data_IF_896433745198
#
_entry.id   IF_896433745198
#
_cell.length_a   1.000
_cell.length_b   1.000
_cell.length_c   1.000
_cell.angle_alpha   90.00
_cell.angle_beta   90.00
_cell.angle_gamma   90.00
#
_symmetry.space_group_name_H-M   'P 1'
#
loop_
_entity.id
_entity.type
_entity.pdbx_description
1 polymer ?
#
# COMPACT_ATOMS: atom_id res chain seq x y z
N UNK A 1 -25.36 24.29 -1.44
CA UNK A 1 -23.46 24.19 -1.90
C UNK A 1 -22.92 23.39 -2.61
N UNK A 2 -22.95 22.97 -3.85
CA UNK A 2 -22.53 22.11 -5.11
C UNK A 2 -20.98 21.45 -4.47
N UNK A 3 -20.92 20.08 -4.25
CA UNK A 3 -19.67 19.39 -4.04
C UNK A 3 -18.65 19.58 -4.87
N UNK A 4 -17.61 19.70 -4.52
CA UNK A 4 -16.72 19.46 -5.52
C UNK A 4 -15.87 18.15 -5.74
N UNK A 5 -15.64 17.68 -7.62
CA UNK A 5 -14.92 16.54 -7.31
C UNK A 5 -13.81 15.82 -6.96
N UNK A 6 -12.80 16.88 -5.83
CA UNK A 6 -11.90 16.46 -5.02
C UNK A 6 -12.45 16.31 -3.73
N UNK A 7 -13.64 16.93 -3.46
CA UNK A 7 -14.24 16.52 -2.41
C UNK A 7 -15.03 15.14 -2.37
N UNK A 8 -15.48 14.62 -3.04
CA UNK A 8 -16.13 13.59 -3.39
C UNK A 8 -15.24 12.00 -3.80
N UNK A 9 -14.35 12.20 -5.03
CA UNK A 9 -13.34 11.55 -4.99
C UNK A 9 -12.25 11.36 -4.67
N UNK A 10 -12.04 10.60 -3.20
CA UNK A 10 -10.66 11.56 -2.88
C UNK A 10 -9.66 9.87 -2.53
N UNK A 11 -8.54 10.13 -3.50
CA UNK A 11 -7.37 8.80 -4.39
C UNK A 11 -6.66 8.62 -2.73
N UNK A 12 -5.80 9.21 -2.15
CA UNK A 12 -5.27 9.65 -1.16
C UNK A 12 -5.49 9.65 0.22
N UNK A 13 -6.64 10.23 0.52
CA UNK A 13 -7.43 10.81 2.18
C UNK A 13 -8.40 9.67 2.25
N UNK A 14 -9.52 9.97 3.30
CA UNK A 14 -10.71 9.13 3.62
C UNK A 14 -11.91 9.52 2.70
N UNK A 15 -12.59 8.65 2.10
CA UNK A 15 -13.58 8.92 0.99
C UNK A 15 -14.69 8.68 1.45
N UNK A 16 -15.43 9.87 2.57
CA UNK A 16 -16.45 10.02 2.81
C UNK A 16 -17.87 9.91 2.27
N UNK A 17 -17.79 10.57 0.64
CA UNK A 17 -18.82 10.00 -0.09
C UNK A 17 -19.41 8.79 -0.91
N UNK A 18 -17.70 7.92 -0.58
CA UNK A 18 -18.13 6.94 -1.66
C UNK A 18 -17.29 5.90 -1.08
N UNK A 19 -17.23 5.86 0.44
CA UNK A 19 -17.04 4.48 1.21
C UNK A 19 -18.05 3.76 0.77
N UNK A 20 -17.57 2.44 0.26
CA UNK A 20 -17.90 1.17 0.65
C UNK A 20 -17.65 0.11 1.38
N UNK A 21 -18.90 -0.44 2.15
CA UNK A 21 -18.52 -1.34 3.26
C UNK A 21 -18.61 -2.56 2.74
N UNK A 22 -18.04 -3.64 2.96
CA UNK A 22 -17.74 -4.60 2.39
C UNK A 22 -17.77 -6.00 2.90
N UNK A 23 -18.14 -6.84 3.21
CA UNK A 23 -18.29 -8.43 3.91
C UNK A 23 -17.35 -9.36 4.04
N UNK A 24 -16.44 -9.05 5.32
CA UNK A 24 -15.28 -10.25 5.71
C UNK A 24 -15.71 -11.67 5.30
N UNK A 25 -15.27 -12.05 4.51
CA UNK A 25 -15.51 -13.76 3.80
C UNK A 25 -16.04 -14.00 3.72
N UNK A 26 -17.27 -14.51 3.27
CA UNK A 26 -18.55 -15.25 3.10
C UNK A 26 -19.75 -15.26 4.29
N UNK A 27 -19.12 -14.41 5.47
CA UNK A 27 -19.66 -14.29 6.46
C UNK A 27 -21.13 -13.71 6.71
N UNK A 28 -21.45 -12.48 5.58
CA UNK A 28 -22.23 -11.27 6.10
C UNK A 28 -21.91 -10.63 6.78
N UNK A 29 -20.76 -10.38 7.70
CA UNK A 29 -20.05 -9.57 8.84
C UNK A 29 -19.36 -8.78 7.80
N UNK A 30 -19.49 -6.97 8.23
CA UNK A 30 -18.29 -6.26 7.63
C UNK A 30 -17.00 -6.55 8.09
N UNK A 31 -16.28 -5.84 7.33
CA UNK A 31 -15.02 -5.46 7.29
C UNK A 31 -14.86 -5.07 9.01
N UNK A 32 -15.59 -3.41 8.85
CA UNK A 32 -15.79 -2.68 9.98
C UNK A 32 -16.35 -3.37 11.42
N UNK A 33 -17.29 -3.79 11.26
CA UNK A 33 -17.56 -5.22 12.44
C UNK A 33 -16.57 -5.90 13.05
N UNK A 34 -16.08 -6.86 12.17
CA UNK A 34 -14.78 -7.70 12.58
C UNK A 34 -14.11 -6.59 12.92
N UNK A 35 -13.29 -5.92 12.76
CA UNK A 35 -11.81 -5.27 13.17
C UNK A 35 -12.74 -4.56 14.51
N UNK A 36 -14.06 -4.13 14.77
CA UNK A 36 -14.01 -3.64 16.04
C UNK A 36 -14.71 -4.69 16.71
N UNK A 37 -14.57 -5.65 16.78
CA UNK A 37 -15.01 -7.26 17.62
C UNK A 37 -13.56 -7.45 17.72
N UNK A 38 -12.57 -7.04 16.53
CA UNK A 38 -10.86 -7.99 17.18
C UNK A 38 -10.28 -6.60 18.46
N UNK A 39 -10.44 -5.12 18.17
CA UNK A 39 -10.34 -3.91 19.14
C UNK A 39 -10.73 -4.52 20.68
N UNK A 40 -12.10 -5.05 20.59
CA UNK A 40 -12.56 -5.15 21.97
C UNK A 40 -12.14 -6.28 22.79
N UNK A 41 -11.23 -7.43 21.88
CA UNK A 41 -11.08 -8.51 22.74
C UNK A 41 -9.81 -8.08 23.09
N UNK A 42 -9.56 -8.36 24.88
CA UNK A 42 -8.74 -7.67 25.64
C UNK A 42 -7.26 -8.60 25.23
N UNK A 43 -6.43 -7.98 25.55
CA UNK A 43 -5.11 -8.51 25.33
C UNK A 43 -5.05 -9.98 24.44
N UNK A 44 -5.54 -9.51 22.67
CA UNK A 44 -5.04 -10.09 21.62
C UNK A 44 -4.35 -8.61 20.82
N UNK A 45 -3.84 -9.30 19.90
CA UNK A 45 -3.04 -7.84 19.14
C UNK A 45 -4.04 -8.11 17.40
N UNK A 46 -4.29 -6.89 16.73
CA UNK A 46 -4.99 -7.60 15.49
C UNK A 46 -3.85 -7.05 14.50
N UNK A 47 -4.20 -8.31 13.78
CA UNK A 47 -3.41 -8.48 12.42
C UNK A 47 -4.38 -7.93 11.31
N UNK A 48 -3.96 -6.59 10.41
CA UNK A 48 -4.44 -6.44 9.22
C UNK A 48 -3.75 -6.94 8.45
N UNK A 49 -4.41 -7.61 7.25
CA UNK A 49 -3.56 -8.54 6.14
C UNK A 49 -4.28 -8.32 4.78
N UNK A 50 -3.61 -7.90 3.79
CA UNK A 50 -4.04 -7.48 2.79
C UNK A 50 -3.38 -7.03 1.28
N UNK A 51 -3.64 -7.05 -0.03
CA UNK A 51 -2.77 -6.28 -0.80
C UNK A 51 -2.64 -5.04 -0.58
N UNK A 52 -1.60 -4.56 -1.73
CA UNK A 52 -0.94 -3.19 -1.10
C UNK A 52 -2.65 -1.92 -1.95
N UNK A 53 -2.95 -0.55 -1.44
CA UNK A 53 -3.98 -0.32 -2.19
C UNK A 53 -5.43 -0.54 -2.04
N UNK A 54 -5.67 -1.34 -1.01
CA UNK A 54 -6.96 -2.06 -0.68
C UNK A 54 -7.48 -1.53 0.84
N UNK A 55 -7.30 -0.19 1.03
CA UNK A 55 -8.50 0.41 1.85
C UNK A 55 -8.16 -0.21 3.01
N UNK A 56 -7.01 -0.60 3.92
CA UNK A 56 -6.31 -1.23 5.45
C UNK A 56 -6.43 0.36 5.99
N UNK A 57 -5.72 0.78 5.53
CA UNK A 57 -5.41 1.95 6.64
C UNK A 57 -7.38 3.10 6.81
N UNK A 58 -7.52 3.01 5.50
CA UNK A 58 -9.00 3.62 5.36
C UNK A 58 -9.83 2.79 6.32
N UNK A 59 -9.54 1.84 6.87
CA UNK A 59 -10.44 0.78 7.52
C UNK A 59 -10.49 0.97 9.13
N UNK A 60 -9.55 1.25 9.19
CA UNK A 60 -8.85 1.86 10.94
C UNK A 60 -8.99 2.98 10.80
N UNK A 61 -9.04 3.93 9.95
CA UNK A 61 -10.02 5.24 10.20
C UNK A 61 -11.07 5.68 10.38
N UNK A 62 -12.17 4.50 9.66
CA UNK A 62 -13.65 4.42 9.79
C UNK A 62 -14.23 3.93 11.17
N UNK A 63 -13.04 2.80 11.75
CA UNK A 63 -13.71 2.02 12.69
C UNK A 63 -13.42 2.77 14.19
N UNK A 64 -11.86 3.30 14.15
CA UNK A 64 -11.53 3.70 15.56
C UNK A 64 -11.49 5.48 15.23
N UNK A 65 -11.72 6.29 14.34
CA UNK A 65 -11.87 7.40 14.22
C UNK A 65 -10.83 8.24 14.31
N UNK A 66 -10.58 9.58 13.35
CA UNK A 66 -9.15 9.72 13.65
C UNK A 66 -8.99 10.68 14.86
N UNK A 67 -9.57 10.70 15.79
CA UNK A 67 -9.16 11.15 17.04
C UNK A 67 -8.69 9.82 17.59
N UNK A 68 -8.79 9.18 17.57
CA UNK A 68 -8.16 7.74 18.46
C UNK A 68 -7.18 6.94 17.84
N UNK A 69 -6.89 7.11 16.33
CA UNK A 69 -6.22 6.74 15.76
C UNK A 69 -4.53 7.28 16.40
N UNK A 70 -3.46 6.38 16.37
CA UNK A 70 -2.25 6.90 16.42
C UNK A 70 -1.43 6.15 15.66
N UNK A 71 -0.86 6.83 14.47
CA UNK A 71 -0.40 5.95 13.46
C UNK A 71 1.12 6.61 13.51
N UNK A 72 2.25 5.44 12.80
CA UNK A 72 3.41 5.06 13.02
C UNK A 72 3.39 3.81 11.90
N UNK A 73 4.23 3.98 11.03
CA UNK A 73 5.17 3.33 10.09
C UNK A 73 6.43 2.51 10.45
N UNK A 74 5.90 1.26 9.86
CA UNK A 74 7.31 0.03 9.88
C UNK A 74 8.67 1.11 9.01
N UNK A 75 8.37 1.74 8.66
CA UNK A 75 9.96 2.40 7.77
C UNK A 75 10.16 3.71 8.69
N UNK A 76 9.27 4.02 10.02
CA UNK A 76 10.19 4.66 10.62
C UNK A 76 11.11 4.16 11.85
N UNK A 77 11.35 2.81 11.76
CA UNK A 77 12.19 1.98 12.85
C UNK A 77 13.23 1.29 11.85
N UNK A 78 14.69 1.64 12.54
CA UNK A 78 15.54 0.64 12.22
C UNK A 78 16.60 0.49 13.12
N UNK A 79 17.52 -0.07 13.11
CA UNK A 79 17.86 -0.88 14.26
C UNK A 79 18.04 0.03 15.62
N UNK A 80 18.37 1.21 15.73
CA UNK A 80 18.94 1.83 16.74
C UNK A 80 17.71 2.83 17.41
N UNK A 81 16.82 2.40 16.77
CA UNK A 81 15.69 3.47 17.20
C UNK A 81 14.35 2.76 18.32
N UNK A 82 14.70 3.15 19.11
CA UNK A 82 13.88 3.01 20.56
C UNK A 82 12.04 2.90 20.43
N UNK A 83 11.40 2.19 20.53
CA UNK A 83 9.75 1.78 19.76
C UNK A 83 9.29 2.68 20.68
N UNK A 84 9.77 2.47 21.95
CA UNK A 84 8.26 3.21 22.78
C UNK A 84 8.72 5.10 22.61
N UNK A 85 9.80 5.57 22.54
CA UNK A 85 9.77 6.94 22.03
C UNK A 85 9.19 7.06 21.27
N UNK A 86 9.22 6.52 19.86
CA UNK A 86 7.94 6.76 18.94
C UNK A 86 6.73 6.79 19.41
N UNK A 87 6.30 5.85 19.96
CA UNK A 87 5.34 5.45 20.39
C UNK A 87 4.77 7.41 21.03
N UNK A 88 4.99 7.13 22.49
CA UNK A 88 5.73 8.58 23.02
C UNK A 88 5.31 10.06 22.32
N UNK A 89 6.47 9.69 21.65
CA UNK A 89 6.16 11.73 20.61
C UNK A 89 4.78 11.78 19.81
N UNK A 90 4.06 10.35 19.03
CA UNK A 90 3.43 10.47 18.42
C UNK A 90 2.37 11.00 19.47
N UNK A 91 2.07 11.04 20.75
CA UNK A 91 1.46 11.30 21.67
C UNK A 91 1.36 12.94 22.44
N UNK A 92 3.03 12.95 21.80
CA UNK A 92 3.47 14.36 22.59
C UNK A 92 3.88 14.23 24.28
N UNK A 93 4.03 13.19 24.52
CA UNK A 93 4.70 12.23 25.59
C UNK A 93 6.21 12.61 25.48
N UNK A 94 6.93 13.33 26.35
CA UNK A 94 8.08 13.21 26.29
C UNK A 94 8.66 11.26 27.21
N UNK A 95 9.38 10.80 26.62
CA UNK A 95 10.08 9.42 26.59
C UNK A 95 11.53 9.44 27.11
N UNK A 96 12.38 10.47 26.64
CA UNK A 96 13.80 11.44 27.20
C UNK A 96 14.13 12.23 27.30
N UNK A 97 14.26 12.92 28.23
CA UNK A 97 14.63 14.74 28.79
C UNK A 97 15.52 14.46 29.53
N UNK A 98 16.22 15.37 28.81
CA UNK A 98 17.14 16.03 30.01
C UNK A 98 16.75 17.69 30.73
N UNK A 99 16.58 17.35 32.03
CA UNK A 99 16.37 19.03 32.17
C UNK A 99 17.42 19.37 32.89
N UNK A 100 17.85 20.84 32.22
CA UNK A 100 18.95 21.22 32.90
C UNK A 100 18.42 22.77 33.79
N UNK A 101 18.63 22.67 35.42
CA UNK A 101 17.83 23.81 35.59
C UNK A 101 19.21 24.46 36.02
N UNK A 102 20.13 25.74 35.35
CA UNK A 102 20.47 26.25 36.21
C UNK A 102 20.18 27.26 37.10
N UNK A 103 20.80 27.24 38.16
CA UNK A 103 20.43 28.18 39.19
C UNK A 103 21.85 29.17 39.87
N UNK A 104 21.53 30.09 39.61
CA UNK A 104 22.29 31.19 39.91
C UNK A 104 22.75 31.38 41.04
N UNK A 105 23.76 31.42 42.08
CA UNK A 105 24.16 31.98 43.42
C UNK A 105 24.94 32.28 43.55
N UNK A 106 24.34 33.24 44.12
CA UNK A 106 25.39 34.69 44.37
C UNK A 106 25.56 34.91 46.02
N UNK A 107 26.67 34.16 46.13
CA UNK A 107 27.84 34.37 47.14
C UNK A 107 28.38 34.70 47.45
N UNK A 108 28.42 36.60 47.65
CA UNK A 108 29.81 37.36 47.90
C UNK A 108 30.96 36.97 46.60
N UNK A 109 30.82 37.59 45.83
CA UNK A 109 31.96 38.35 44.91
C UNK A 109 32.29 36.50 43.90
N UNK A 110 31.57 35.82 43.77
CA UNK A 110 31.90 35.02 42.80
C UNK A 110 31.12 34.00 42.27
N UNK A 111 30.23 34.20 41.24
CA UNK A 111 29.27 33.69 40.28
C UNK A 111 29.38 32.19 40.24
N UNK A 112 28.82 31.49 41.06
CA UNK A 112 28.93 29.65 40.93
C UNK A 112 27.53 29.46 40.09
N UNK A 113 27.70 28.99 39.02
CA UNK A 113 26.71 28.50 38.40
C UNK A 113 26.59 26.83 38.38
N UNK A 114 25.52 26.28 39.51
CA UNK A 114 25.37 24.83 39.43
C UNK A 114 24.02 24.94 38.68
N UNK A 115 24.62 24.33 37.44
CA UNK A 115 23.77 23.52 36.73
C UNK A 115 23.41 21.66 36.49
N UNK A 116 22.22 21.83 37.41
CA UNK A 116 21.85 20.53 38.08
C UNK A 116 21.08 19.67 36.72
N UNK A 117 21.77 19.22 35.64
CA UNK A 117 21.07 17.92 34.53
C UNK A 117 20.23 16.17 35.19
N UNK A 118 18.49 16.97 35.17
CA UNK A 118 17.99 15.69 35.52
C UNK A 118 17.19 14.61 34.36
N UNK A 119 17.90 13.54 34.00
CA UNK A 119 17.75 12.92 33.54
C UNK A 119 16.51 11.86 33.82
N UNK A 120 15.03 12.31 33.14
CA UNK A 120 14.18 11.33 33.22
C UNK A 120 13.93 10.86 31.90
N UNK A 121 13.34 9.22 32.04
CA UNK A 121 12.70 8.74 31.03
C UNK A 121 11.65 8.33 31.50
N UNK A 122 10.80 8.20 30.35
CA UNK A 122 9.22 7.73 30.60
C UNK A 122 8.62 6.47 30.78
N UNK A 123 8.57 6.12 31.59
CA UNK A 123 8.28 4.67 31.76
C UNK A 123 7.55 4.13 30.92
N UNK A 124 7.83 3.32 29.44
CA UNK A 124 6.66 1.98 28.90
C UNK A 124 5.14 1.90 29.90
N UNK A 125 5.36 1.55 30.93
CA UNK A 125 4.21 1.97 31.43
C UNK A 125 2.82 3.07 31.33
N UNK A 126 3.68 4.23 31.64
CA UNK A 126 2.95 5.26 31.97
C UNK A 126 2.49 6.27 30.11
N UNK A 127 3.11 4.98 29.12
CA UNK A 127 2.75 5.06 27.40
C UNK A 127 1.66 4.44 27.70
N UNK A 128 1.22 3.19 27.79
CA UNK A 128 0.68 2.52 27.84
C UNK A 128 -0.88 2.94 28.57
N UNK A 129 -0.41 3.55 29.94
CA UNK A 129 -1.88 4.17 30.67
C UNK A 129 -2.13 5.60 29.60
N UNK A 130 -1.61 6.13 29.37
CA UNK A 130 -1.86 7.02 28.17
C UNK A 130 -2.90 6.80 27.22
N UNK A 131 -2.35 6.06 26.41
CA UNK A 131 -3.04 5.33 25.54
C UNK A 131 -4.80 4.78 25.81
N UNK A 132 -4.97 4.09 27.16
CA UNK A 132 -5.55 3.54 27.73
C UNK A 132 -6.75 4.52 28.48
N UNK A 133 -6.27 5.69 28.38
CA UNK A 133 -7.20 7.01 29.22
C UNK A 133 -7.70 7.64 28.49
N UNK A 134 -6.80 7.72 27.41
CA UNK A 134 -7.71 8.60 26.19
C UNK A 134 -8.07 7.79 25.22
N UNK A 135 -8.42 6.36 24.98
CA UNK A 135 -8.83 5.54 23.85
C UNK A 135 -8.05 5.48 22.58
N UNK A 136 -6.72 5.49 22.49
CA UNK A 136 -6.13 6.06 22.05
C UNK A 136 -5.50 3.94 21.14
N UNK A 137 -5.72 3.76 19.90
CA UNK A 137 -5.45 2.54 19.23
C UNK A 137 -4.17 3.04 18.56
N UNK A 138 -3.19 1.98 19.00
CA UNK A 138 -1.86 2.03 18.32
C UNK A 138 -2.06 1.61 17.09
N UNK A 139 -1.79 2.23 15.63
CA UNK A 139 -1.68 1.28 14.44
C UNK A 139 -0.44 1.56 13.76
N UNK A 140 0.57 0.43 13.60
CA UNK A 140 1.53 0.04 13.41
C UNK A 140 1.45 0.01 11.48
N UNK A 141 1.03 0.72 10.52
CA UNK A 141 1.29 0.71 9.01
C UNK A 141 2.39 -0.03 8.26
N UNK A 142 2.05 -0.46 7.75
CA UNK A 142 3.60 -0.88 6.48
C UNK A 142 4.71 -1.68 6.98
N UNK A 143 4.09 -2.22 8.33
CA UNK A 143 5.09 -2.77 9.00
C UNK A 143 5.76 -3.91 8.54
N UNK A 144 6.35 -3.95 7.59
CA UNK A 144 6.64 -5.36 6.38
C UNK A 144 8.35 -4.55 6.26
N UNK A 145 8.12 -3.07 6.36
CA UNK A 145 9.05 -2.51 5.77
C UNK A 145 10.26 -2.18 7.19
N UNK A 146 9.96 -2.53 8.62
CA UNK A 146 10.88 -2.51 9.36
C UNK A 146 11.64 -4.20 8.80
N UNK A 147 13.22 -4.09 9.54
CA UNK A 147 14.41 -5.34 9.37
C UNK A 147 13.48 -6.00 9.90
N UNK A 148 13.49 -7.42 9.93
CA UNK A 148 13.11 -8.85 10.59
C UNK A 148 13.70 -8.66 11.93
N UNK A 149 14.62 -8.55 12.45
CA UNK A 149 15.32 -8.13 13.49
C UNK A 149 14.37 -7.22 14.59
N UNK A 150 14.22 -6.12 13.64
CA UNK A 150 13.53 -4.91 14.34
C UNK A 150 11.77 -5.49 14.63
N UNK A 151 11.23 -6.51 13.66
CA UNK A 151 10.03 -6.81 14.11
C UNK A 151 9.71 -8.05 15.02
N UNK A 152 10.61 -8.88 14.92
CA UNK A 152 10.93 -9.51 15.94
C UNK A 152 11.16 -8.55 17.53
N UNK A 153 11.93 -7.41 17.46
CA UNK A 153 11.69 -6.69 18.66
C UNK A 153 10.57 -5.91 18.49
N UNK A 154 9.62 -5.78 18.02
CA UNK A 154 8.43 -4.74 18.32
C UNK A 154 7.41 -6.13 19.17
N UNK A 155 7.66 -7.06 18.14
CA UNK A 155 6.50 -8.61 17.92
C UNK A 155 6.95 -8.63 19.99
N UNK A 156 8.08 -8.58 20.70
CA UNK A 156 8.53 -8.72 22.05
C UNK A 156 8.09 -7.70 23.17
N UNK A 157 7.61 -6.49 22.53
CA UNK A 157 7.69 -5.58 22.92
C UNK A 157 5.87 -5.24 22.97
N UNK A 158 4.97 -5.48 22.19
CA UNK A 158 3.47 -5.65 21.94
C UNK A 158 2.81 -6.54 22.98
N UNK A 159 3.62 -7.68 22.67
CA UNK A 159 3.01 -8.78 23.54
C UNK A 159 3.07 -8.65 25.22
N UNK A 160 3.66 -7.41 25.40
CA UNK A 160 3.38 -6.90 27.00
C UNK A 160 2.43 -6.10 27.18
N UNK A 161 2.65 -5.14 25.93
CA UNK A 161 1.90 -4.37 25.95
C UNK A 161 0.09 -4.57 25.98
N UNK A 162 -0.54 -5.11 25.17
CA UNK A 162 -1.54 -6.14 25.08
C UNK A 162 -1.73 -6.56 25.58
N UNK A 163 -0.86 -7.09 26.83
CA UNK A 163 -1.92 -7.61 28.02
C UNK A 163 -2.10 -7.03 29.09
N UNK A 164 -1.74 -5.80 29.17
CA UNK A 164 -1.86 -4.40 29.66
C UNK A 164 -3.01 -3.34 29.00
N UNK A 165 -3.76 -4.58 27.92
CA UNK A 165 -5.04 -3.84 27.20
C UNK A 165 -4.48 -2.86 26.39
N UNK A 166 -3.39 -2.44 26.05
CA UNK A 166 -2.89 -1.51 24.61
C UNK A 166 -3.71 -1.82 23.56
N UNK A 167 -4.52 -1.24 22.94
CA UNK A 167 -4.86 -1.81 21.83
C UNK A 167 -3.94 -1.53 20.60
N UNK A 168 -4.19 -2.64 19.53
CA UNK A 168 -2.90 -2.29 18.58
C UNK A 168 -3.40 -2.79 17.41
N UNK A 169 -3.24 -2.29 16.07
CA UNK A 169 -3.57 -2.92 15.11
C UNK A 169 -2.14 -3.00 14.21
N UNK A 170 -1.39 -4.09 13.73
CA UNK A 170 -0.40 -4.35 12.92
C UNK A 170 -1.03 -4.30 11.31
N UNK A 171 -0.70 -3.13 10.22
CA UNK A 171 -1.01 -3.56 8.81
C UNK A 171 -0.05 -4.17 7.83
N UNK A 172 -0.12 -5.23 7.26
CA UNK A 172 0.87 -5.81 6.27
C UNK A 172 0.42 -6.10 5.16
N UNK A 173 1.32 -6.64 4.53
CA UNK A 173 0.95 -7.37 3.09
C UNK A 173 0.95 -9.28 3.07
N UNK A 174 0.12 -9.39 2.43
CA UNK A 174 0.36 -11.14 2.59
C UNK A 174 1.43 -11.68 2.80
N UNK A 175 2.74 -11.65 2.26
CA UNK A 175 3.62 -12.44 2.02
C UNK A 175 5.07 -12.03 2.66
N UNK A 176 4.89 -10.96 3.15
CA UNK A 176 5.87 -10.09 3.37
C UNK A 176 6.43 -9.81 5.47
N UNK A 177 5.33 -10.07 6.35
CA UNK A 177 5.28 -9.50 7.18
C UNK A 177 4.92 -10.49 8.48
N UNK A 178 4.01 -11.42 7.92
CA UNK A 178 3.28 -12.63 8.90
C UNK A 178 4.24 -13.07 9.46
N UNK A 179 5.51 -13.52 9.18
CA UNK A 179 6.36 -14.51 9.91
C UNK A 179 6.61 -14.00 10.91
N UNK A 180 7.38 -12.50 11.88
CA UNK A 180 7.61 -12.21 12.36
C UNK A 180 6.52 -12.48 13.94
N UNK A 181 5.32 -11.96 13.58
CA UNK A 181 4.18 -11.92 14.30
C UNK A 181 3.31 -13.40 14.43
N UNK A 182 3.05 -14.09 13.11
CA UNK A 182 2.99 -15.35 13.57
C UNK A 182 3.51 -16.42 13.64
N UNK A 183 4.82 -15.89 13.39
CA UNK A 183 5.90 -17.56 14.06
C UNK A 183 6.10 -16.91 15.85
N UNK A 184 5.77 -16.05 16.11
CA UNK A 184 6.58 -16.00 17.85
C UNK A 184 5.17 -16.43 18.34
N UNK A 185 5.68 -17.91 19.13
CA UNK A 185 4.74 -18.38 19.66
C UNK A 185 4.85 -17.85 20.74
N UNK A 186 5.28 -16.81 21.51
CA UNK A 186 4.20 -15.85 22.45
C UNK A 186 3.31 -14.94 22.19
N UNK A 187 2.85 -14.94 20.98
CA UNK A 187 1.60 -14.15 19.71
C UNK A 187 0.70 -15.22 19.90
N UNK A 188 1.23 -16.31 20.19
CA UNK A 188 -0.32 -17.55 19.97
C UNK A 188 -1.37 -17.56 20.44
N UNK A 189 -2.38 -17.45 20.25
CA UNK A 189 -3.75 -17.88 20.85
C UNK A 189 -4.43 -15.81 20.92
N UNK A 190 -3.06 -15.40 20.43
CA UNK A 190 -3.61 -13.71 21.08
C UNK A 190 -3.45 -13.11 19.81
N UNK A 191 -3.78 -13.04 18.50
CA UNK A 191 -3.97 -12.74 17.68
C UNK A 191 -5.13 -13.12 16.97
N UNK A 192 -5.46 -11.27 16.72
CA UNK A 192 -6.80 -11.62 15.90
C UNK A 192 -6.80 -11.09 14.18
N UNK A 193 -6.52 -12.12 13.39
CA UNK A 193 -6.18 -12.25 12.04
C UNK A 193 -7.65 -11.59 11.30
N UNK A 194 -6.94 -10.34 10.55
CA UNK A 194 -8.03 -10.00 9.69
C UNK A 194 -7.57 -10.18 8.30
N UNK A 195 -8.37 -10.67 6.84
CA UNK A 195 -7.32 -11.05 5.87
C UNK A 195 -8.49 -10.09 4.90
N UNK A 196 -7.76 -8.51 4.41
CA UNK A 196 -8.65 -8.38 3.20
C UNK A 196 -8.41 -8.44 2.02
N UNK A 197 -9.51 -9.27 1.71
CA UNK A 197 -9.75 -9.32 0.18
C UNK A 197 -9.57 -8.74 -0.76
N UNK A 198 -9.14 -8.98 -2.03
CA UNK A 198 -9.06 -8.06 -3.48
C UNK A 198 -10.70 -7.42 -3.68
N UNK A 199 -10.61 -6.19 -3.89
CA UNK A 199 -12.36 -5.75 -4.17
C UNK A 199 -12.78 -6.40 -5.19
N UNK A 200 -14.13 -6.73 -5.38
CA UNK A 200 -14.85 -7.09 -6.16
C UNK A 200 -15.49 -6.19 -6.80
N UNK A 201 -15.36 -6.63 -8.67
CA UNK A 201 -16.03 -5.70 -9.31
C UNK A 201 -17.15 -4.80 -9.20
N UNK A 202 -18.26 -5.40 -8.40
CA UNK A 202 -19.71 -4.73 -7.66
C UNK A 202 -19.26 -3.78 -6.74
N UNK A 203 -18.35 -3.86 -5.97
CA UNK A 203 -18.51 -2.71 -5.02
C UNK A 203 -17.38 -1.69 -5.58
N UNK A 204 -16.08 -1.84 -6.66
CA UNK A 204 -15.49 -0.86 -7.18
C UNK A 204 -16.70 0.13 -8.06
N UNK A 205 -17.80 -0.58 -8.58
CA UNK A 205 -18.73 -0.20 -9.55
C UNK A 205 -19.32 0.60 -8.28
N UNK A 206 -19.76 0.56 -7.14
CA UNK A 206 -20.41 1.51 -5.97
C UNK A 206 -19.96 2.18 -5.50
N UNK A 207 -18.26 2.52 -5.90
CA UNK A 207 -17.71 3.39 -5.49
C UNK A 207 -18.26 4.67 -6.33
N UNK A 208 -18.29 4.81 -7.79
CA UNK A 208 -18.05 5.46 -9.19
C UNK A 208 -19.46 5.87 -8.83
N UNK A 209 -20.52 4.75 -9.28
CA UNK A 209 -22.00 5.34 -9.08
C UNK A 209 -22.26 5.84 -7.63
N UNK A 210 -22.07 6.10 -6.30
CA UNK A 210 -22.02 6.79 -5.14
C UNK A 210 -21.45 7.85 -5.52
N UNK A 211 -19.87 8.43 -6.25
CA UNK A 211 -19.75 9.25 -6.01
C UNK A 211 -20.15 10.61 -7.45
N UNK A 212 -20.40 9.88 -8.80
CA UNK A 212 -21.35 10.22 -9.75
C UNK A 212 -22.33 10.81 -9.40
N UNK A 213 -23.15 10.21 -8.36
CA UNK A 213 -24.39 10.49 -8.23
C UNK A 213 -24.83 11.92 -7.00
N UNK A 214 -23.52 11.66 -6.48
CA UNK A 214 -23.23 12.86 -5.22
C UNK A 214 -23.00 14.16 -5.89
N UNK A 215 -22.69 13.69 -7.56
CA UNK A 215 -22.18 15.32 -8.24
C UNK A 215 -23.15 15.73 -9.49
N UNK A 216 -24.45 15.11 -8.89
CA UNK A 216 -25.19 15.21 -10.27
C UNK A 216 -24.63 14.69 -11.62
N UNK A 217 -23.58 13.92 -12.11
CA UNK A 217 -23.14 13.16 -13.14
C UNK A 217 -23.97 11.91 -13.79
N UNK A 218 -24.43 11.90 -14.78
CA UNK A 218 -24.90 10.81 -15.24
C UNK A 218 -23.35 9.56 -15.85
N UNK A 219 -23.93 8.30 -15.39
CA UNK A 219 -23.25 7.18 -16.01
C UNK A 219 -24.25 6.46 -15.96
N UNK A 220 -23.92 5.23 -16.66
CA UNK A 220 -24.71 3.94 -17.10
C UNK A 220 -23.95 2.79 -16.32
N UNK A 221 -24.69 1.60 -15.87
CA UNK A 221 -24.23 0.07 -14.91
C UNK A 221 -22.88 -0.20 -16.12
N UNK A 222 -23.15 -0.14 -17.33
CA UNK A 222 -21.94 -0.98 -17.56
C UNK A 222 -20.74 0.28 -18.65
N UNK A 223 -21.11 1.33 -18.21
CA UNK A 223 -19.72 2.35 -18.23
C UNK A 223 -19.01 2.28 -16.52
N UNK A 224 -19.96 2.16 -15.85
CA UNK A 224 -18.90 1.74 -14.46
C UNK A 224 -18.38 0.83 -14.07
N UNK A 225 -19.00 -0.45 -15.41
CA UNK A 225 -18.35 -2.14 -15.25
C UNK A 225 -17.55 -2.07 -15.36
N UNK A 226 -16.69 -1.44 -16.81
CA UNK A 226 -15.74 -0.66 -17.39
C UNK A 226 -14.25 -0.32 -16.79
N UNK A 227 -15.00 0.33 -16.28
CA UNK A 227 -14.47 1.58 -15.31
C UNK A 227 -14.11 0.26 -13.95
N UNK A 228 -14.45 -0.53 -13.14
CA UNK A 228 -14.47 -1.51 -12.08
C UNK A 228 -13.15 -2.65 -12.93
N UNK A 229 -13.57 -2.91 -13.83
CA UNK A 229 -12.69 -3.87 -14.80
C UNK A 229 -10.98 -3.49 -14.94
N UNK A 230 -10.87 -1.93 -15.40
CA UNK A 230 -9.45 -1.18 -15.25
C UNK A 230 -8.85 -0.93 -14.13
N UNK A 231 -9.66 -0.68 -12.74
CA UNK A 231 -9.31 -1.14 -11.69
C UNK A 231 -8.56 -1.42 -11.07
N UNK A 232 -8.25 -2.70 -11.51
CA UNK A 232 -7.31 -3.77 -11.01
C UNK A 232 -7.32 -4.38 -9.54
N UNK A 233 -8.44 -4.09 -8.86
CA UNK A 233 -9.39 -4.60 -7.62
C UNK A 233 -9.04 -3.29 -6.94
N UNK A 234 -8.27 -2.07 -7.19
CA UNK A 234 -8.16 -0.97 -6.31
C UNK A 234 -8.80 0.00 -6.36
N UNK A 235 -8.97 0.24 -5.05
CA UNK A 235 -10.29 1.52 -5.13
C UNK A 235 -9.75 2.76 -5.16
N UNK A 236 -8.57 2.77 -4.61
CA UNK A 236 -7.75 4.31 -4.73
C UNK A 236 -7.95 4.73 -5.99
N UNK A 237 -7.41 3.20 -7.19
CA UNK A 237 -7.64 3.51 -8.69
C UNK A 237 -8.58 4.15 -9.27
N UNK A 238 -9.81 3.79 -9.15
CA UNK A 238 -11.13 3.49 -8.89
C UNK A 238 -11.27 5.32 -8.55
N UNK A 239 -10.73 5.79 -7.70
CA UNK A 239 -11.22 7.04 -6.74
C UNK A 239 -10.06 8.23 -7.99
N UNK A 240 -9.33 7.83 -8.85
CA UNK A 240 -8.02 8.77 -9.43
C UNK A 240 -9.16 8.70 -10.55
N UNK A 241 -9.22 7.86 -11.44
CA UNK A 241 -10.19 7.68 -12.45
C UNK A 241 -11.23 8.31 -12.49
N UNK A 242 -11.92 8.25 -11.41
CA UNK A 242 -13.50 9.06 -11.21
C UNK A 242 -12.95 10.63 -11.12
N UNK A 243 -12.03 11.19 -10.45
CA UNK A 243 -11.71 12.53 -10.25
C UNK A 243 -10.98 12.77 -11.80
N UNK A 244 -10.28 11.84 -12.61
CA UNK A 244 -9.85 12.42 -13.74
C UNK A 244 -10.92 12.44 -14.85
N UNK A 245 -11.87 11.85 -14.45
CA UNK A 245 -13.15 12.23 -15.52
C UNK A 245 -14.12 13.31 -14.87
N UNK A 246 -14.40 13.71 -13.76
CA UNK A 246 -14.94 14.93 -13.81
C UNK A 246 -14.22 15.91 -13.87
N UNK A 247 -12.72 15.91 -13.99
CA UNK A 247 -11.68 16.94 -14.51
C UNK A 247 -12.28 17.65 -16.33
N UNK A 248 -12.62 16.34 -17.12
CA UNK A 248 -12.70 16.43 -17.88
C UNK A 248 -14.29 16.71 -18.64
N UNK A 249 -15.17 16.55 -17.68
CA UNK A 249 -16.28 16.84 -17.68
C UNK A 249 -16.61 18.53 -17.27
N UNK A 250 -15.68 18.82 -16.56
CA UNK A 250 -15.19 20.20 -16.31
C UNK A 250 -15.14 21.03 -17.58
N UNK A 251 -14.19 21.01 -17.99
CA UNK A 251 -13.52 21.56 -18.98
C UNK A 251 -14.43 20.91 -19.87
N UNK A 252 -15.04 20.56 -20.76
CA UNK A 252 -16.06 20.55 -21.87
C UNK A 252 -17.79 20.80 -21.25
N UNK A 253 -17.70 21.01 -20.10
CA UNK A 253 -18.96 21.52 -19.19
C UNK A 253 -20.11 20.30 -19.64
N UNK A 254 -19.82 18.84 -19.89
CA UNK A 254 -20.31 17.56 -19.84
C UNK A 254 -20.86 17.37 -18.66
N UNK A 255 -22.05 16.50 -18.27
CA UNK A 255 -22.42 15.84 -16.97
C UNK A 255 -22.49 14.52 -17.57
N UNK A 256 -22.36 13.93 -17.88
CA UNK A 256 -22.91 12.42 -18.96
C UNK A 256 -21.10 11.65 -19.25
N UNK A 257 -20.37 10.70 -18.20
CA UNK A 257 -19.57 9.54 -18.72
C UNK A 257 -20.52 8.98 -19.74
N UNK A 258 -19.02 8.76 -20.48
CA UNK A 258 -19.59 7.75 -21.71
C UNK A 258 -18.43 6.98 -22.16
N UNK A 259 -18.45 6.02 -22.99
CA UNK A 259 -17.45 4.74 -23.30
C UNK A 259 -16.64 5.84 -24.50
N UNK A 260 -16.41 6.76 -24.98
CA UNK A 260 -15.49 7.92 -25.99
C UNK A 260 -14.77 8.53 -25.28
N UNK A 261 -14.69 8.42 -23.97
CA UNK A 261 -14.03 9.91 -22.63
C UNK A 261 -13.03 8.63 -22.12
N UNK A 262 -12.95 7.30 -21.87
CA UNK A 262 -12.24 6.57 -21.06
C UNK A 262 -10.66 6.55 -21.32
N UNK A 263 -10.93 5.88 -22.45
CA UNK A 263 -9.63 5.90 -22.76
C UNK A 263 -8.50 7.11 -22.54
N UNK A 264 -8.71 8.14 -22.95
CA UNK A 264 -8.99 9.73 -22.63
C UNK A 264 -8.25 9.75 -20.89
N UNK A 265 -9.67 9.52 -20.17
CA UNK A 265 -9.68 9.64 -18.96
C UNK A 265 -8.31 8.69 -18.06
N UNK A 266 -8.37 7.43 -19.10
CA UNK A 266 -7.34 6.58 -18.38
C UNK A 266 -5.83 7.20 -18.42
N UNK A 267 -5.55 7.40 -19.84
CA UNK A 267 -4.37 8.31 -20.16
C UNK A 267 -4.01 9.79 -18.97
N UNK A 268 -5.11 9.89 -19.15
CA UNK A 268 -4.97 11.40 -18.01
C UNK A 268 -4.88 11.29 -16.76
N UNK A 269 -5.27 10.01 -16.31
CA UNK A 269 -4.89 9.37 -15.10
C UNK A 269 -3.81 9.28 -14.96
N UNK A 270 -3.11 8.60 -15.32
CA UNK A 270 -1.57 8.14 -15.54
C UNK A 270 -0.38 9.04 -15.73
N UNK A 271 -1.37 10.47 -15.74
CA UNK A 271 0.08 11.60 -15.67
C UNK A 271 0.63 12.19 -14.45
N UNK A 272 -0.69 11.57 -13.37
CA UNK A 272 -0.08 11.65 -12.07
C UNK A 272 0.67 10.34 -11.59
N UNK A 273 1.18 9.41 -12.14
CA UNK A 273 2.22 8.48 -11.66
C UNK A 273 3.29 8.65 -12.26
N UNK A 274 4.64 8.53 -11.30
CA UNK A 274 5.54 8.55 -11.48
C UNK A 274 6.32 7.13 -11.82
N UNK A 275 6.18 6.43 -12.56
CA UNK A 275 6.76 4.89 -13.20
C UNK A 275 7.80 4.99 -14.38
N UNK A 276 7.83 5.77 -14.48
CA UNK A 276 8.88 6.10 -16.34
C UNK A 276 10.19 5.68 -15.80
N UNK A 277 10.56 5.96 -14.62
CA UNK A 277 12.19 4.94 -14.14
C UNK A 277 12.51 3.72 -14.10
N UNK A 278 11.04 3.18 -13.41
CA UNK A 278 10.77 1.84 -12.92
C UNK A 278 10.49 1.05 -13.73
N UNK A 279 9.84 1.50 -14.96
CA UNK A 279 9.68 0.61 -16.71
C UNK A 279 10.90 1.02 -17.48
N UNK A 280 11.48 1.67 -17.37
CA UNK A 280 12.78 1.54 -18.10
C UNK A 280 13.71 0.74 -17.33
N UNK A 281 14.26 0.99 -16.15
CA UNK A 281 14.72 -0.24 -15.35
C UNK A 281 14.40 -1.81 -15.29
N UNK A 282 13.09 -1.74 -15.78
CA UNK A 282 12.52 -3.07 -16.01
C UNK A 282 13.00 -3.54 -17.76
N UNK A 283 12.54 -2.75 -18.39
CA UNK A 283 12.61 -2.84 -19.71
C UNK A 283 14.53 -2.91 -19.99
N UNK A 284 15.09 -2.34 -19.86
CA UNK A 284 16.18 -2.32 -20.07
C UNK A 284 17.38 -3.65 -19.47
N UNK A 285 16.91 -4.24 -18.34
CA UNK A 285 17.25 -5.36 -17.76
C UNK A 285 18.68 -4.69 -17.59
N UNK A 286 19.70 -5.84 -16.80
CA UNK A 286 20.85 -5.96 -16.38
C UNK A 286 21.94 -5.23 -17.30
N UNK A 287 23.14 -4.92 -17.47
CA UNK A 287 23.83 -4.51 -18.63
C UNK A 287 24.09 -5.88 -19.17
N UNK A 288 24.44 -5.76 -20.28
CA UNK A 288 24.87 -6.98 -21.29
C UNK A 288 26.37 -7.10 -21.09
N UNK A 289 26.95 -8.49 -20.65
CA UNK A 289 28.30 -8.54 -20.64
C UNK A 289 28.73 -9.27 -22.14
N UNK A 290 29.09 -8.85 -22.84
CA UNK A 290 29.99 -8.71 -24.21
C UNK A 290 28.53 -8.86 -25.03
N UNK A 291 27.75 -10.14 -25.65
CA UNK A 291 27.17 -10.11 -26.62
C UNK A 291 25.38 -8.97 -26.97
N UNK A 292 25.62 -8.49 -27.78
CA UNK A 292 23.80 -7.74 -27.96
C UNK A 292 22.89 -8.82 -27.71
N UNK A 293 21.60 -8.50 -26.98
CA UNK A 293 20.97 -9.39 -27.10
C UNK A 293 19.94 -9.82 -28.08
N UNK A 294 19.37 -10.56 -27.93
CA UNK A 294 18.68 -10.90 -28.94
C UNK A 294 17.77 -9.92 -29.63
N UNK A 295 16.88 -8.94 -30.85
CA UNK A 295 15.60 -8.81 -30.74
C UNK A 295 14.55 -9.56 -31.42
N UNK A 296 13.04 -9.22 -31.14
CA UNK A 296 11.91 -9.87 -31.39
C UNK A 296 11.67 -8.77 -31.89
N UNK A 297 11.02 -9.12 -33.01
CA UNK A 297 9.86 -8.04 -33.55
C UNK A 297 8.83 -8.65 -33.40
N UNK A 298 7.99 -7.55 -32.76
CA UNK A 298 6.71 -7.38 -32.45
C UNK A 298 5.11 -7.29 -33.46
N UNK A 299 4.10 -7.46 -32.98
CA UNK A 299 3.03 -7.26 -34.26
C UNK A 299 2.97 -5.47 -34.57
N UNK A 300 3.09 -5.00 -33.31
CA UNK A 300 2.93 -3.41 -33.31
C UNK A 300 4.48 -2.76 -34.35
N UNK A 301 5.14 -3.73 -34.50
CA UNK A 301 5.89 -3.20 -35.21
C UNK A 301 7.21 -2.95 -34.35
N UNK A 302 7.42 -2.66 -33.31
CA UNK A 302 8.40 -2.68 -32.32
C UNK A 302 9.35 -3.16 -32.26
N UNK A 303 10.54 -3.21 -32.20
CA UNK A 303 11.74 -4.43 -32.10
C UNK A 303 12.42 -4.40 -30.31
N UNK A 304 11.83 -5.00 -29.88
CA UNK A 304 11.91 -5.68 -28.17
C UNK A 304 13.15 -6.63 -27.65
N UNK A 305 13.75 -6.59 -27.15
CA UNK A 305 14.57 -8.15 -25.97
C UNK A 305 13.76 -8.23 -25.16
N UNK A 306 13.93 -9.53 -24.51
CA UNK A 306 13.01 -10.37 -23.59
C UNK A 306 12.72 -9.71 -22.55
N UNK A 307 13.42 -8.51 -21.81
CA UNK A 307 12.71 -8.17 -20.72
C UNK A 307 11.56 -6.77 -21.66
N UNK A 308 11.84 -6.40 -22.78
CA UNK A 308 10.78 -5.54 -22.94
C UNK A 308 9.39 -6.25 -23.15
N UNK A 309 9.54 -7.68 -23.57
CA UNK A 309 8.54 -8.55 -24.17
C UNK A 309 7.57 -8.87 -22.79
N UNK A 310 8.66 -8.99 -21.66
CA UNK A 310 8.33 -8.96 -20.24
C UNK A 310 7.31 -8.33 -19.87
N UNK A 311 7.85 -7.24 -20.02
CA UNK A 311 6.72 -5.67 -19.85
C UNK A 311 5.93 -5.57 -20.41
N UNK A 312 5.81 -5.64 -21.87
CA UNK A 312 4.60 -5.69 -22.72
C UNK A 312 3.86 -7.27 -22.83
N UNK A 313 4.24 -7.78 -22.13
CA UNK A 313 2.96 -9.14 -21.95
C UNK A 313 2.56 -8.81 -20.46
N UNK A 314 2.79 -7.93 -19.26
CA UNK A 314 2.32 -7.94 -17.86
C UNK A 314 0.64 -6.73 -18.33
N UNK A 315 1.27 -5.89 -19.43
CA UNK A 315 0.43 -5.01 -19.74
C UNK A 315 -0.93 -5.58 -20.81
N UNK A 316 -0.90 -6.60 -21.21
CA UNK A 316 -1.91 -7.18 -22.32
C UNK A 316 -3.39 -7.51 -21.30
N UNK A 317 -3.90 -7.35 -22.57
CA UNK A 317 -5.56 -7.51 -21.63
C UNK A 317 -5.70 -9.18 -21.63
N UNK A 318 -6.34 -9.75 -20.52
CA UNK A 318 -7.16 -9.13 -19.48
C UNK A 318 -5.80 -8.81 -18.34
N UNK A 319 -5.99 -7.83 -17.58
CA UNK A 319 -5.10 -7.13 -16.75
C UNK A 319 -5.26 -8.25 -15.50
N UNK A 320 -4.01 -8.61 -14.71
CA UNK A 320 -3.93 -9.93 -14.31
C UNK A 320 -3.06 -9.30 -13.13
N UNK A 321 -3.04 -9.11 -11.78
CA UNK A 321 -2.05 -8.97 -10.56
C UNK A 321 -0.87 -10.43 -10.47
N UNK A 322 -1.49 -11.18 -10.40
CA UNK A 322 -0.89 -12.61 -10.68
C UNK A 322 -0.93 -13.39 -11.66
N UNK A 323 0.77 -13.45 -12.69
CA UNK A 323 0.65 -14.45 -13.49
C UNK A 323 1.67 -15.40 -13.47
N UNK A 324 1.09 -16.70 -13.66
CA UNK A 324 1.92 -17.92 -13.53
C UNK A 324 3.21 -17.92 -15.02
N UNK A 325 3.92 -18.38 -15.29
CA UNK A 325 5.03 -19.01 -15.92
C UNK A 325 4.31 -18.96 -17.12
N UNK A 326 3.39 -19.92 -17.39
CA UNK A 326 2.70 -20.63 -18.79
C UNK A 326 2.14 -18.87 -19.27
N UNK A 327 0.99 -18.44 -18.25
CA UNK A 327 0.99 -17.38 -18.73
C UNK A 327 1.75 -16.16 -19.43
N UNK A 328 2.83 -15.42 -18.58
CA UNK A 328 3.97 -14.78 -18.94
C UNK A 328 4.54 -15.20 -20.31
N UNK A 329 4.66 -16.33 -20.74
CA UNK A 329 5.01 -17.28 -21.95
C UNK A 329 3.69 -16.96 -22.98
N UNK A 330 2.82 -16.95 -22.97
CA UNK A 330 2.18 -17.39 -24.12
C UNK A 330 1.47 -16.32 -24.51
N UNK A 331 1.59 -15.08 -23.85
CA UNK A 331 1.58 -13.71 -23.97
C UNK A 331 2.64 -13.00 -24.46
N UNK A 332 4.07 -13.66 -24.10
CA UNK A 332 5.26 -12.62 -24.95
C UNK A 332 5.12 -13.83 -26.47
N UNK A 333 4.74 -15.05 -26.55
CA UNK A 333 4.38 -15.59 -27.70
C UNK A 333 3.42 -15.02 -29.03
N UNK A 334 2.67 -14.69 -28.39
CA UNK A 334 1.09 -13.87 -29.21
C UNK A 334 1.56 -12.17 -29.66
N UNK A 335 2.73 -11.44 -28.96
CA UNK A 335 3.19 -10.04 -28.86
C UNK A 335 4.27 -10.49 -30.59
N UNK A 336 4.73 -11.96 -31.05
CA UNK A 336 5.54 -12.19 -31.99
C UNK A 336 4.59 -12.54 -32.84
N UNK A 337 4.90 -12.11 -34.42
CA UNK A 337 4.41 -12.43 -35.78
C UNK A 337 4.34 -14.48 -35.71
N UNK A 338 3.57 -14.57 -36.45
CA UNK A 338 3.70 -15.91 -36.84
C UNK A 338 5.04 -16.82 -37.31
N UNK A 339 5.37 -15.61 -38.24
CA UNK A 339 6.61 -15.80 -39.40
C UNK A 339 8.44 -15.30 -38.54
N UNK A 340 7.66 -14.70 -37.45
CA UNK A 340 9.03 -14.46 -36.57
C UNK A 340 9.73 -15.95 -35.79
N UNK A 341 11.07 -15.44 -35.08
CA UNK A 341 11.80 -16.83 -34.68
C UNK A 341 11.29 -16.11 -33.30
N UNK A 342 11.12 -17.19 -32.06
CA UNK A 342 9.69 -17.66 -30.71
C UNK A 342 11.20 -17.24 -29.95
N UNK A 343 11.01 -16.84 -29.15
CA UNK A 343 12.47 -17.12 -27.64
C UNK A 343 11.52 -18.51 -27.20
N UNK A 344 12.77 -19.29 -26.68
CA UNK A 344 12.39 -20.50 -26.12
C UNK A 344 12.28 -20.16 -24.42
N UNK A 345 11.56 -21.33 -23.92
CA UNK A 345 10.72 -21.11 -22.47
C UNK A 345 12.23 -21.09 -21.41
N UNK A 346 13.25 -21.32 -21.06
CA UNK A 346 14.25 -21.57 -20.52
C UNK A 346 14.92 -19.99 -20.84
N UNK A 347 15.06 -19.65 -21.99
CA UNK A 347 15.53 -18.17 -22.15
C UNK A 347 14.51 -17.26 -20.98
N UNK A 348 13.28 -17.43 -21.43
CA UNK A 348 12.59 -16.56 -20.80
C UNK A 348 12.65 -16.55 -19.09
N UNK A 349 12.24 -18.02 -18.55
CA UNK A 349 12.76 -18.20 -16.96
C UNK A 349 13.79 -17.28 -16.83
N UNK A 350 14.82 -17.88 -17.34
CA UNK A 350 16.06 -16.94 -16.92
C UNK A 350 16.49 -15.70 -16.81
N UNK A 351 15.27 -14.86 -18.26
CA UNK A 351 15.41 -13.08 -17.59
C UNK A 351 14.66 -12.82 -16.37
N UNK A 352 13.06 -13.72 -16.32
CA UNK A 352 12.46 -13.72 -15.13
C UNK A 352 13.33 -13.59 -13.77
N UNK A 353 14.13 -14.76 -13.31
CA UNK A 353 14.93 -14.94 -12.57
C UNK A 353 16.56 -14.18 -12.67
N UNK A 354 17.31 -13.68 -13.33
CA UNK A 354 18.10 -12.21 -13.15
C UNK A 354 17.17 -10.90 -13.21
N UNK A 355 15.55 -11.04 -13.44
CA UNK A 355 14.53 -9.47 -13.35
C UNK A 355 15.01 -9.27 -11.32
N UNK A 356 14.48 -10.54 -11.26
CA UNK A 356 14.41 -10.28 -9.57
C UNK A 356 15.88 -10.15 -8.99
N UNK A 357 16.71 -10.41 -9.15
CA UNK A 357 17.91 -9.87 -8.85
C UNK A 357 18.45 -8.13 -9.04
N UNK A 358 17.92 -7.80 -10.23
CA UNK A 358 17.82 -6.17 -10.20
C UNK A 358 16.59 -5.70 -9.39
N UNK A 359 15.82 -6.56 -9.13
CA UNK A 359 14.36 -5.51 -8.26
C UNK A 359 15.38 -5.54 -6.78
N UNK A 360 15.81 -6.57 -6.18
CA UNK A 360 16.34 -6.85 -5.12
C UNK A 360 17.44 -5.68 -5.27
N UNK A 361 18.42 -5.20 -5.78
CA UNK A 361 19.23 -4.47 -5.98
C UNK A 361 18.94 -2.97 -5.80
N UNK A 362 17.65 -2.57 -6.34
CA UNK A 362 16.91 -1.29 -6.01
C UNK A 362 15.41 -1.32 -5.70
N UNK A 363 15.54 -0.86 -4.77
CA UNK A 363 14.58 -1.01 -3.33
C UNK A 363 13.38 -0.28 -3.91
N UNK A 364 13.20 0.51 -4.66
CA UNK A 364 11.94 1.47 -5.27
C UNK A 364 11.14 0.51 -6.21
N UNK A 365 11.97 -0.16 -6.93
CA UNK A 365 11.67 -1.08 -8.18
C UNK A 365 10.83 -2.14 -7.83
N UNK A 366 11.30 -2.82 -6.27
CA UNK A 366 10.93 -3.74 -5.87
C UNK A 366 9.52 -3.86 -5.14
N UNK A 367 9.13 -3.03 -4.96
CA UNK A 367 7.51 -2.29 -4.74
C UNK A 367 6.69 -2.73 -5.88
N UNK A 368 6.94 -2.78 -7.03
CA UNK A 368 5.96 -2.67 -8.22
C UNK A 368 5.70 -4.05 -8.46
N UNK A 369 7.07 -4.75 -8.31
CA UNK A 369 6.66 -6.02 -9.26
C UNK A 369 7.83 -7.31 -8.69
N UNK A 370 7.64 -8.78 -8.53
CA UNK A 370 8.32 -9.52 -7.82
C UNK A 370 8.00 -10.85 -8.63
N UNK A 371 8.91 -11.74 -9.24
CA UNK A 371 9.02 -12.85 -9.22
C UNK A 371 9.72 -13.94 -8.30
N UNK A 372 8.64 -15.18 -7.65
CA UNK A 372 8.58 -15.81 -7.39
C UNK A 372 7.92 -17.02 -7.23
N UNK A 373 8.58 -18.14 -6.66
CA UNK A 373 7.79 -19.79 -6.88
C UNK A 373 7.15 -19.65 -8.31
N UNK A 374 7.52 -19.24 -9.39
CA UNK A 374 7.03 -19.58 -10.62
C UNK A 374 6.36 -18.58 -11.17
N UNK A 375 5.75 -17.38 -10.17
CA UNK A 375 4.93 -16.09 -10.92
C UNK A 375 5.12 -14.94 -11.01
N UNK A 376 4.86 -14.03 -11.84
CA UNK A 376 5.44 -12.76 -11.26
C UNK A 376 4.01 -12.08 -10.51
N UNK A 377 4.45 -11.37 -9.94
CA UNK A 377 3.30 -10.55 -8.58
C UNK A 377 3.30 -8.73 -9.22
N UNK A 378 2.56 -8.33 -9.16
CA UNK A 378 2.50 -7.44 -9.38
C UNK A 378 1.27 -7.02 -8.23
N UNK A 379 3.01 -6.53 -7.86
CA UNK A 379 2.81 -5.38 -6.30
C UNK A 379 1.67 -3.98 -6.41
N UNK A 380 1.77 -3.20 -7.14
CA UNK A 380 0.98 -2.18 -7.23
C UNK A 380 0.68 -2.06 -8.17
N UNK A 381 -0.79 -2.20 -7.97
CA UNK A 381 -2.21 -1.84 -9.61
C UNK A 381 -2.20 -0.59 -9.91
N UNK A 382 -1.52 0.57 -9.18
CA UNK A 382 -1.33 1.76 -10.52
C UNK A 382 0.11 1.78 -10.82
N UNK A 383 0.89 0.69 -10.91
CA UNK A 383 2.07 0.29 -11.90
C UNK A 383 1.48 -0.33 -12.93
N UNK A 384 0.76 -1.04 -12.45
CA UNK A 384 0.26 -2.01 -13.72
C UNK A 384 -0.45 -0.93 -14.92
N UNK A 385 -1.86 -0.57 -14.41
CA UNK A 385 -2.63 0.84 -15.12
C UNK A 385 -1.11 1.45 -16.00
N UNK A 386 -0.01 2.31 -15.47
CA UNK A 386 0.20 3.23 -15.74
C UNK A 386 1.05 2.01 -17.27
N UNK A 387 1.61 1.01 -16.91
CA UNK A 387 2.07 0.29 -18.10
C UNK A 387 1.12 -0.18 -19.20
N UNK A 388 0.26 -0.06 -19.16
CA UNK A 388 -0.89 0.04 -20.24
C UNK A 388 -1.64 1.07 -20.54
N UNK A 389 -1.58 2.24 -19.80
CA UNK A 389 -2.36 3.59 -20.38
C UNK A 389 -1.07 4.79 -20.31
N UNK A 390 -0.12 4.77 -19.78
CA UNK A 390 0.71 5.52 -19.34
C UNK A 390 1.85 6.03 -20.39
N UNK A 391 1.94 4.88 -21.43
CA UNK A 391 3.16 4.31 -22.39
C UNK A 391 3.15 5.38 -23.61
#
# INVERSE_FOLDING_TARGET
MRLKAENVFKPGAYPEYTYVSRNYENTGISYELRLKQALRTAGCLTSLIGPSKMGKTILCEKVIGFDNIVEISGADFNSNTDFWAIVAAKVGLPYKGELTTEREVNEGNSKETDSKSEKYVLAKDTVIQYYKEHDKVLVIDDFHYASKEMQTKMAQQLKDAIRRELKVVVVSLPHRADDAIRQNADLSGRLSLINIEAWEKKDLKEIALKGFKQLDIKITDEVAEQLAVECLTSPQLMQYICLSICTLLEDKNEHIVNFDMLEMAYKFTTVNFNYYDVVNVISKGPNPRGKKRNLYKTLDGKELDLYGLIVESLAKNPPIMELDFDTVYDRIINLIPKTEGKPDRNSVKSHLNNLQTILKEKEEIYKAIEWKDGKVYVLDPLFLFYLRWGR
#
